data_IF_215254007174
#
_entry.id   IF_215254007174
#
_cell.length_a   1.000
_cell.length_b   1.000
_cell.length_c   1.000
_cell.angle_alpha   90.00
_cell.angle_beta   90.00
_cell.angle_gamma   90.00
#
_symmetry.space_group_name_H-M   'P 1'
#
loop_
_entity.id
_entity.type
_entity.pdbx_description
1 polymer ?
#
# COMPACT_ATOMS: atom_id res chain seq x y z
N UNK A 1 -7.44 31.45 18.00
CA UNK A 1 -8.08 30.52 17.67
C UNK A 1 -6.86 29.45 16.51
N UNK A 2 -6.39 28.58 17.34
CA UNK A 2 -5.21 28.08 16.63
C UNK A 2 -5.52 27.40 14.93
N UNK A 3 -5.00 27.02 13.97
CA UNK A 3 -5.36 26.56 12.98
C UNK A 3 -5.85 24.93 12.91
N UNK A 4 -7.20 24.77 12.66
CA UNK A 4 -7.63 23.95 12.60
C UNK A 4 -7.24 22.93 11.28
N UNK A 5 -6.03 21.62 12.21
CA UNK A 5 -5.75 20.65 11.34
C UNK A 5 -6.86 19.66 10.29
N UNK A 6 -6.64 20.37 9.52
CA UNK A 6 -7.52 19.24 8.18
C UNK A 6 -6.83 18.09 8.17
N UNK A 7 -7.50 17.10 8.60
CA UNK A 7 -6.90 15.99 8.42
C UNK A 7 -6.42 15.36 7.58
N UNK A 8 -5.24 14.95 6.94
CA UNK A 8 -3.92 14.80 5.99
C UNK A 8 -4.77 13.73 5.20
N UNK A 9 -5.90 14.16 3.99
CA UNK A 9 -6.53 12.96 3.50
C UNK A 9 -5.22 12.25 3.44
N UNK A 10 -5.30 10.73 3.01
CA UNK A 10 -4.23 9.69 2.89
C UNK A 10 -4.17 9.42 1.50
N UNK A 11 -2.89 9.50 0.69
CA UNK A 11 -2.92 9.73 -0.94
C UNK A 11 -2.77 7.94 -1.19
N UNK A 12 -4.07 7.27 -1.87
CA UNK A 12 -3.81 5.68 -2.30
C UNK A 12 -3.10 5.44 -3.42
N UNK A 13 -1.99 4.98 -3.25
CA UNK A 13 -1.25 4.24 -3.67
C UNK A 13 -1.66 2.94 -4.40
N UNK A 14 -1.48 2.68 -5.71
CA UNK A 14 -2.00 1.86 -6.53
C UNK A 14 -0.56 0.30 -5.90
N UNK A 15 -0.77 -0.50 -6.51
CA UNK A 15 0.78 -1.92 -5.91
C UNK A 15 1.38 -1.75 -6.85
N UNK A 16 0.47 -0.99 -8.04
CA UNK A 16 2.02 -0.81 -9.23
C UNK A 16 2.65 0.30 -9.33
N UNK A 17 2.45 1.53 -8.71
CA UNK A 17 2.81 2.70 -8.52
C UNK A 17 3.99 2.28 -7.20
N UNK A 18 3.58 1.48 -6.00
CA UNK A 18 4.71 0.86 -5.07
C UNK A 18 5.83 0.04 -6.35
N UNK A 19 5.45 -0.82 -6.75
CA UNK A 19 6.39 -1.82 -7.32
C UNK A 19 7.90 -0.57 -8.31
N UNK A 20 7.06 0.23 -9.20
CA UNK A 20 7.96 1.70 -10.05
C UNK A 20 8.84 2.23 -8.83
N UNK A 21 8.56 2.44 -7.91
CA UNK A 21 8.95 3.03 -6.67
C UNK A 21 10.07 2.20 -6.67
N UNK A 22 9.45 1.44 -6.21
CA UNK A 22 11.25 0.56 -5.32
C UNK A 22 11.98 0.03 -6.35
N UNK A 23 11.52 -0.32 -7.91
CA UNK A 23 12.54 -0.50 -9.09
C UNK A 23 13.19 0.75 -9.02
N UNK A 24 13.37 2.32 -8.99
CA UNK A 24 13.75 3.40 -9.30
C UNK A 24 14.67 3.37 -8.02
N UNK A 25 14.31 2.91 -6.61
CA UNK A 25 15.06 2.95 -5.88
C UNK A 25 16.18 1.74 -5.79
N UNK A 26 16.01 0.66 -6.05
CA UNK A 26 16.81 -0.11 -6.85
C UNK A 26 18.01 -0.14 -7.92
N UNK A 27 17.22 0.86 -8.38
CA UNK A 27 18.50 1.07 -9.75
C UNK A 27 18.98 2.49 -9.02
N UNK A 28 18.98 2.86 -8.49
CA UNK A 28 19.89 3.91 -7.59
C UNK A 28 19.40 5.71 -7.61
N UNK A 29 18.35 5.84 -7.60
CA UNK A 29 17.60 6.87 -7.85
C UNK A 29 17.70 7.41 -6.48
N UNK A 30 17.66 8.03 -5.66
CA UNK A 30 18.03 9.32 -4.34
C UNK A 30 16.27 8.70 -3.89
N UNK A 31 15.93 8.59 -3.02
CA UNK A 31 14.92 8.48 -2.12
C UNK A 31 13.82 9.72 -1.87
N UNK A 32 14.97 11.34 -1.84
CA UNK A 32 14.65 12.36 -1.76
C UNK A 32 13.93 12.86 -3.16
N UNK A 33 14.65 12.51 -4.26
CA UNK A 33 14.47 12.60 -5.65
C UNK A 33 12.56 11.92 -5.96
N UNK A 34 12.87 10.85 -5.30
CA UNK A 34 11.56 9.48 -5.95
C UNK A 34 10.34 10.75 -4.78
N UNK A 35 10.87 10.82 -3.78
CA UNK A 35 9.32 11.14 -2.54
C UNK A 35 8.69 12.84 -3.96
N UNK A 36 9.84 13.77 -4.09
CA UNK A 36 9.77 14.90 -4.84
C UNK A 36 8.55 14.79 -5.88
N UNK A 37 9.24 13.50 -6.87
CA UNK A 37 8.82 13.24 -8.25
C UNK A 37 7.25 12.81 -7.97
N UNK A 38 7.01 12.19 -6.94
CA UNK A 38 5.43 11.69 -6.53
C UNK A 38 4.78 12.53 -5.62
N UNK A 39 4.84 13.65 -5.20
CA UNK A 39 4.69 14.14 -4.07
C UNK A 39 4.05 13.81 -2.58
N UNK A 40 4.85 12.86 -2.46
CA UNK A 40 5.04 12.07 -1.07
C UNK A 40 6.07 12.75 -0.54
N UNK A 41 5.90 12.18 1.48
CA UNK A 41 6.98 12.83 1.99
C UNK A 41 8.17 11.16 1.98
N UNK A 42 9.11 11.81 2.66
CA UNK A 42 10.08 10.58 2.30
C UNK A 42 10.00 9.36 3.58
N UNK A 43 9.18 9.79 4.46
CA UNK A 43 9.27 8.76 5.31
C UNK A 43 7.60 7.53 4.50
N UNK A 44 6.97 7.98 3.59
CA UNK A 44 6.42 7.16 2.87
C UNK A 44 6.89 6.43 2.19
N UNK A 45 7.72 7.33 1.62
CA UNK A 45 8.83 6.12 0.89
C UNK A 45 9.78 4.88 1.54
N UNK A 46 10.06 5.71 2.69
CA UNK A 46 10.86 4.59 3.53
C UNK A 46 9.71 3.01 3.92
N UNK A 47 8.83 3.60 4.28
CA UNK A 47 7.75 2.47 4.48
C UNK A 47 7.31 1.59 3.51
N UNK A 48 7.23 2.35 2.19
CA UNK A 48 7.10 1.52 1.11
C UNK A 48 8.07 0.56 0.43
N UNK A 49 9.43 1.06 1.05
CA UNK A 49 11.02 0.19 0.95
C UNK A 49 10.88 -0.86 1.96
N UNK A 50 10.44 -0.44 3.36
CA UNK A 50 10.28 -1.53 4.50
C UNK A 50 9.58 -2.27 3.84
N UNK A 51 8.24 -2.40 3.14
CA UNK A 51 7.43 -3.73 3.14
C UNK A 51 7.73 -3.98 1.37
N UNK A 52 9.05 -3.78 0.95
CA UNK A 52 8.97 -4.23 -0.55
C UNK A 52 8.88 -5.83 -0.97
N UNK A 53 8.94 -6.81 -0.01
CA UNK A 53 8.63 -8.08 0.00
C UNK A 53 7.45 -9.00 -0.65
N UNK A 54 6.43 -7.95 0.74
CA UNK A 54 5.22 -8.02 0.92
C UNK A 54 4.89 -7.56 -0.81
N UNK A 55 5.41 -6.21 -1.63
CA UNK A 55 4.63 -5.49 -2.49
C UNK A 55 4.96 -6.63 -3.51
N UNK A 56 6.18 -7.55 -3.99
CA UNK A 56 6.92 -8.16 -4.68
C UNK A 56 6.20 -9.47 -5.10
N UNK A 57 5.78 -10.09 -3.99
CA UNK A 57 5.03 -11.44 -3.22
C UNK A 57 3.40 -11.22 -3.68
N UNK A 58 3.05 -10.08 -4.16
CA UNK A 58 1.52 -10.12 -4.00
C UNK A 58 1.37 -10.26 -5.65
N UNK A 59 1.07 -10.84 -6.20
CA UNK A 59 1.19 -10.48 -7.75
C UNK A 59 -0.80 -10.26 -7.95
N UNK A 60 -0.31 -8.05 -8.23
CA UNK A 60 -1.32 -7.80 -8.38
C UNK A 60 -1.92 -8.03 -10.11
N UNK A 61 -3.45 -8.27 -9.42
CA UNK A 61 -4.82 -8.30 -10.71
C UNK A 61 -4.44 -6.04 -10.40
N UNK A 62 -4.80 -5.54 -12.30
CA UNK A 62 -4.99 -4.05 -12.25
C UNK A 62 -6.28 -3.97 -11.23
N UNK A 63 -5.86 -2.79 -10.80
CA UNK A 63 -6.74 -1.41 -9.92
C UNK A 63 -6.78 -2.36 -8.49
N UNK A 64 -6.02 -3.10 -8.23
CA UNK A 64 -5.66 -3.55 -6.22
C UNK A 64 -5.00 -2.37 -6.10
N UNK A 65 -5.45 -1.73 -4.97
CA UNK A 65 -4.76 -0.27 -4.14
C UNK A 65 -4.37 -0.78 -2.72
N UNK A 66 -4.81 -1.56 -2.47
CA UNK A 66 -4.73 -2.18 -0.74
C UNK A 66 -3.50 -3.46 -0.37
N UNK A 67 -2.35 -3.56 -0.47
CA UNK A 67 -2.27 -4.67 0.22
C UNK A 67 -2.58 -5.03 1.82
N UNK A 68 -4.24 -5.71 1.65
CA UNK A 68 -4.40 -6.00 3.13
C UNK A 68 -3.40 -6.96 4.41
N UNK A 69 -2.62 -5.75 5.29
CA UNK A 69 -2.35 -6.83 5.85
C UNK A 69 -2.71 -7.95 6.55
N UNK A 70 -1.85 -9.14 6.43
CA UNK A 70 -2.43 -10.66 7.35
C UNK A 70 -2.80 -9.88 8.78
N UNK A 71 -2.57 -8.85 9.30
CA UNK A 71 -2.80 -8.52 10.16
C UNK A 71 -4.12 -7.78 10.68
N UNK A 72 -5.49 -7.14 9.44
CA UNK A 72 -6.40 -6.79 8.78
C UNK A 72 -7.30 -7.70 8.20
N UNK A 73 -7.00 -8.98 8.22
CA UNK A 73 -7.35 -10.18 7.75
C UNK A 73 -7.29 -10.94 8.58
N UNK A 74 -7.80 -11.44 9.25
CA UNK A 74 -7.32 -12.52 10.47
C UNK A 74 -8.39 -13.54 10.14
N UNK A 75 -8.30 -15.44 10.63
CA UNK A 75 -9.01 -16.50 10.04
C UNK A 75 -10.18 -16.44 10.18
N UNK A 76 -10.44 -15.32 10.85
CA UNK A 76 -12.28 -15.03 11.26
C UNK A 76 -12.58 -14.38 10.08
N UNK A 77 -12.32 -13.56 9.54
CA UNK A 77 -12.69 -13.16 7.88
C UNK A 77 -12.78 -14.29 6.72
N UNK A 78 -11.46 -15.05 6.77
CA UNK A 78 -11.45 -16.07 5.48
C UNK A 78 -12.43 -17.05 6.15
N UNK A 79 -12.72 -17.17 7.38
CA UNK A 79 -14.04 -18.27 7.62
C UNK A 79 -15.63 -17.97 7.72
N UNK A 80 -15.88 -16.66 8.14
CA UNK A 80 -16.78 -15.89 7.70
C UNK A 80 -17.57 -15.82 5.66
N UNK A 81 -16.40 -14.96 4.87
CA UNK A 81 -16.22 -15.55 3.76
C UNK A 81 -16.77 -16.99 3.14
N UNK A 82 -16.03 -17.84 3.83
CA UNK A 82 -16.73 -19.54 3.31
C UNK A 82 -18.24 -19.32 3.84
N UNK A 83 -18.48 -19.43 5.33
CA UNK A 83 -19.67 -19.48 5.32
C UNK A 83 -20.95 -18.62 4.30
N UNK A 84 -20.78 -17.29 4.12
CA UNK A 84 -21.44 -16.53 3.30
C UNK A 84 -21.53 -16.90 1.92
N UNK A 85 -20.38 -17.99 1.42
CA UNK A 85 -20.77 -18.49 0.46
C UNK A 85 -21.42 -19.45 0.19
N UNK A 86 -21.57 -20.10 1.15
CA UNK A 86 -22.86 -21.62 1.45
C UNK A 86 -24.13 -20.72 1.21
N UNK A 87 -24.16 -19.38 2.33
CA UNK A 87 -25.54 -19.32 2.08
C UNK A 87 -26.15 -18.64 1.06
N UNK A 88 -25.43 -18.24 0.06
CA UNK A 88 -25.44 -17.31 -1.33
C UNK A 88 -25.75 -18.07 -2.34
N UNK A 89 -25.38 -19.99 -2.05
CA UNK A 89 -25.36 -20.97 -3.21
C UNK A 89 -26.76 -21.67 -2.95
#
# INVERSE_FOLDING_TARGET
MGPTKHGVSRTVLTINTKREMIAKVEGGQKMADIARQYGLNRSTVRTILAKKDIIKKTQATEGVTKITSAKQRSAIHDKMERLLLVWIN
#
